data_IF_957881284283
#
_entry.id   IF_957881284283
#
_cell.length_a   1.000
_cell.length_b   1.000
_cell.length_c   1.000
_cell.angle_alpha   90.00
_cell.angle_beta   90.00
_cell.angle_gamma   90.00
#
_symmetry.space_group_name_H-M   'P 1'
#
loop_
_entity.id
_entity.type
_entity.pdbx_description
1 polymer ?
#
# COMPACT_ATOMS: atom_id res chain seq x y z
N UNK A 1 9.76 -27.63 -57.58
CA UNK A 1 10.45 -27.26 -56.88
C UNK A 1 9.81 -26.22 -55.52
N UNK A 2 9.65 -25.69 -55.74
CA UNK A 2 9.50 -24.09 -54.75
C UNK A 2 8.38 -24.50 -53.82
N UNK A 3 7.41 -24.95 -54.19
CA UNK A 3 6.22 -25.48 -53.45
C UNK A 3 6.07 -26.13 -52.17
N UNK A 4 7.21 -27.19 -52.35
CA UNK A 4 7.55 -28.02 -51.42
C UNK A 4 8.22 -27.58 -50.28
N UNK A 5 8.70 -26.57 -50.15
CA UNK A 5 9.46 -25.53 -49.30
C UNK A 5 8.48 -24.72 -48.26
N UNK A 6 7.96 -24.20 -48.78
CA UNK A 6 6.67 -23.42 -47.85
C UNK A 6 6.15 -24.55 -47.02
N UNK A 7 5.63 -25.08 -47.85
CA UNK A 7 4.74 -26.44 -46.99
C UNK A 7 5.33 -26.93 -45.78
N UNK A 8 6.69 -27.17 -45.93
CA UNK A 8 8.11 -27.48 -44.76
C UNK A 8 8.37 -26.40 -43.68
N UNK A 9 8.07 -25.19 -44.34
CA UNK A 9 8.62 -24.19 -43.76
C UNK A 9 7.14 -24.10 -42.33
N UNK A 10 6.00 -23.88 -43.28
CA UNK A 10 4.99 -24.16 -42.26
C UNK A 10 4.69 -25.53 -41.75
N UNK A 11 5.14 -26.50 -41.91
CA UNK A 11 4.78 -27.45 -40.83
C UNK A 11 5.85 -27.44 -39.63
N UNK A 12 6.96 -26.87 -40.16
CA UNK A 12 8.40 -26.50 -39.08
C UNK A 12 7.39 -25.69 -37.98
N UNK A 13 7.04 -24.35 -38.59
CA UNK A 13 5.91 -23.11 -37.46
C UNK A 13 5.21 -24.23 -36.91
N UNK A 14 4.30 -24.85 -37.09
CA UNK A 14 3.09 -25.54 -36.94
C UNK A 14 3.59 -26.59 -35.80
N UNK A 15 4.79 -27.22 -35.65
CA UNK A 15 5.41 -28.01 -34.74
C UNK A 15 6.21 -27.83 -33.36
N UNK A 16 6.72 -25.74 -34.26
CA UNK A 16 6.91 -25.10 -32.85
C UNK A 16 6.07 -24.57 -32.18
N UNK A 17 5.16 -24.07 -32.54
CA UNK A 17 3.41 -23.85 -31.84
C UNK A 17 3.15 -24.85 -30.88
N UNK A 18 2.94 -26.16 -31.19
CA UNK A 18 2.29 -26.59 -30.98
C UNK A 18 3.56 -27.38 -29.48
N UNK A 19 4.79 -27.44 -29.80
CA UNK A 19 6.01 -27.38 -28.40
C UNK A 19 5.72 -26.43 -27.65
N UNK A 20 5.42 -25.36 -28.00
CA UNK A 20 5.37 -24.26 -27.67
C UNK A 20 3.70 -24.21 -26.64
N UNK A 21 2.68 -24.56 -27.27
CA UNK A 21 1.83 -24.64 -26.44
C UNK A 21 1.64 -25.84 -25.43
N UNK A 22 2.01 -27.10 -25.85
CA UNK A 22 2.43 -28.25 -24.75
C UNK A 22 2.94 -27.37 -23.65
N UNK A 23 4.12 -26.93 -23.43
CA UNK A 23 4.86 -26.62 -22.70
C UNK A 23 4.54 -25.78 -21.53
N UNK A 24 3.58 -24.51 -22.11
CA UNK A 24 2.60 -23.88 -21.44
C UNK A 24 1.67 -24.87 -20.63
N UNK A 25 0.86 -25.57 -21.05
CA UNK A 25 -0.09 -26.31 -20.36
C UNK A 25 0.64 -27.37 -19.35
N UNK A 26 1.88 -27.49 -19.70
CA UNK A 26 2.57 -28.33 -19.00
C UNK A 26 2.99 -27.31 -17.49
N UNK A 27 3.22 -26.53 -17.92
CA UNK A 27 4.06 -25.33 -16.73
C UNK A 27 2.72 -24.81 -15.77
N UNK A 28 1.12 -24.66 -16.91
CA UNK A 28 0.19 -24.66 -15.73
C UNK A 28 -0.09 -25.61 -15.25
N UNK A 29 -0.22 -26.64 -15.65
CA UNK A 29 -0.36 -27.94 -14.73
C UNK A 29 0.51 -28.66 -13.25
N UNK A 30 1.69 -28.16 -13.62
CA UNK A 30 2.53 -28.09 -12.38
C UNK A 30 2.49 -27.24 -11.69
N UNK A 31 2.19 -25.77 -12.02
CA UNK A 31 1.15 -24.72 -10.80
C UNK A 31 0.14 -25.27 -10.10
N UNK A 32 -0.94 -25.95 -11.03
CA UNK A 32 -2.30 -26.83 -10.42
C UNK A 32 -2.00 -27.78 -9.24
N UNK A 33 -0.83 -28.78 -9.08
CA UNK A 33 -0.42 -29.77 -8.83
C UNK A 33 -0.09 -29.21 -7.22
N UNK A 34 1.33 -28.00 -7.91
CA UNK A 34 1.57 -27.30 -6.08
C UNK A 34 1.09 -26.81 -5.53
N UNK A 35 -0.34 -26.33 -5.99
CA UNK A 35 -1.06 -25.46 -5.38
C UNK A 35 -2.09 -26.60 -4.80
N UNK A 36 -2.81 -27.49 -5.47
CA UNK A 36 -3.58 -28.48 -5.20
C UNK A 36 -2.40 -29.25 -3.72
N UNK A 37 -1.44 -29.66 -3.49
CA UNK A 37 -0.81 -29.86 -2.49
C UNK A 37 -0.47 -29.07 -1.24
N UNK A 38 -0.87 -27.78 -1.30
CA UNK A 38 -0.96 -26.73 -0.84
C UNK A 38 -2.54 -26.96 0.04
N UNK A 39 -3.28 -27.65 -0.39
CA UNK A 39 -4.77 -27.34 0.06
C UNK A 39 -5.25 -29.08 0.73
N UNK A 40 -4.34 -29.98 0.59
CA UNK A 40 -4.68 -31.26 1.27
C UNK A 40 -3.84 -31.09 3.07
N UNK A 41 -3.57 -30.53 3.24
CA UNK A 41 -3.27 -29.99 4.72
C UNK A 41 -4.13 -29.24 5.94
N UNK A 42 -5.56 -29.55 5.26
CA UNK A 42 -6.36 -29.43 6.24
C UNK A 42 -8.21 -30.31 6.02
N UNK A 43 -8.09 -31.40 7.03
CA UNK A 43 -9.24 -32.14 7.00
C UNK A 43 -9.02 -33.55 7.93
N UNK A 44 -9.57 -33.39 9.23
CA UNK A 44 -10.31 -34.70 9.74
C UNK A 44 -9.30 -35.88 10.32
N UNK A 45 -9.55 -36.11 11.79
CA UNK A 45 -9.28 -36.74 12.99
C UNK A 45 -9.75 -37.85 12.82
N UNK A 46 -9.29 -38.85 12.52
CA UNK A 46 -9.83 -40.69 12.94
C UNK A 46 -9.24 -41.73 12.12
N UNK A 47 -8.18 -41.92 12.46
CA UNK A 47 -8.55 -43.62 12.65
C UNK A 47 -6.25 -44.09 13.32
N UNK A 48 -6.61 -45.29 13.77
CA UNK A 48 -5.72 -45.84 14.93
C UNK A 48 -4.56 -45.64 14.31
N UNK A 49 -3.12 -45.42 14.25
CA UNK A 49 -2.04 -46.76 13.93
C UNK A 49 -0.99 -45.93 14.55
N UNK A 50 -0.24 -46.58 15.03
CA UNK A 50 0.70 -46.37 16.43
C UNK A 50 2.29 -45.93 15.25
N UNK A 51 2.60 -44.72 14.90
CA UNK A 51 4.14 -44.23 14.74
C UNK A 51 4.15 -43.15 15.21
N UNK A 52 6.13 -43.37 15.67
CA UNK A 52 6.72 -42.87 16.85
C UNK A 52 6.47 -40.79 16.56
N UNK A 53 6.77 -40.45 17.69
CA UNK A 53 6.72 -38.80 18.24
C UNK A 53 7.53 -38.39 17.51
N UNK A 54 6.86 -37.94 16.44
CA UNK A 54 7.55 -36.93 15.72
C UNK A 54 7.67 -35.47 17.19
N UNK A 55 8.37 -34.87 17.47
CA UNK A 55 9.05 -33.86 18.28
C UNK A 55 8.32 -32.23 17.59
N UNK A 56 7.16 -32.37 17.84
CA UNK A 56 6.46 -30.81 17.73
C UNK A 56 7.30 -29.76 18.48
N UNK A 57 7.94 -29.44 17.43
CA UNK A 57 8.94 -28.11 17.60
C UNK A 57 8.32 -26.89 18.02
N UNK A 58 7.93 -26.56 19.85
CA UNK A 58 7.04 -25.92 20.05
C UNK A 58 8.24 -24.11 19.37
N UNK A 59 7.19 -23.96 18.82
CA UNK A 59 7.22 -22.52 18.18
C UNK A 59 7.11 -21.46 19.55
N UNK A 60 7.98 -20.76 20.02
CA UNK A 60 7.83 -20.14 20.79
C UNK A 60 7.18 -19.18 20.72
N UNK A 61 5.74 -18.95 21.29
CA UNK A 61 4.68 -17.92 21.35
C UNK A 61 4.97 -16.39 20.45
N UNK A 62 4.42 -16.65 19.23
CA UNK A 62 4.66 -15.43 18.41
C UNK A 62 4.02 -14.43 18.65
N UNK A 63 4.92 -13.29 19.32
CA UNK A 63 4.75 -12.18 19.67
C UNK A 63 3.37 -11.51 18.83
N UNK A 64 2.30 -11.08 19.11
CA UNK A 64 0.80 -10.51 17.92
C UNK A 64 1.52 -9.95 17.14
N UNK A 65 2.64 -8.48 17.53
CA UNK A 65 3.18 -7.36 16.34
C UNK A 65 4.22 -8.39 15.25
N UNK A 66 4.20 -9.64 15.66
CA UNK A 66 4.96 -10.04 13.99
C UNK A 66 3.94 -10.62 13.26
N UNK A 67 2.72 -11.54 13.83
CA UNK A 67 1.87 -11.79 12.93
C UNK A 67 1.75 -11.29 12.03
N UNK A 68 1.95 -12.51 10.32
CA UNK A 68 2.01 -11.86 9.47
C UNK A 68 2.67 -10.97 8.37
N UNK A 69 3.76 -10.79 9.39
CA UNK A 69 4.87 -10.10 9.02
C UNK A 69 5.78 -10.94 7.78
N UNK A 70 5.88 -12.05 7.96
CA UNK A 70 6.68 -12.77 6.85
C UNK A 70 5.83 -13.38 5.57
N UNK A 71 4.51 -13.55 5.57
CA UNK A 71 3.48 -13.90 4.71
C UNK A 71 3.56 -12.20 3.73
N UNK A 72 3.44 -11.25 4.70
CA UNK A 72 3.46 -9.86 4.40
C UNK A 72 4.39 -9.56 3.00
N UNK A 73 5.80 -10.01 3.36
CA UNK A 73 7.06 -9.62 2.72
C UNK A 73 7.19 -10.74 1.81
N UNK A 74 6.86 -11.93 1.55
CA UNK A 74 6.41 -12.31 0.37
C UNK A 74 5.30 -12.24 -0.91
N UNK A 75 4.97 -11.12 -0.41
CA UNK A 75 3.59 -11.08 -1.13
C UNK A 75 4.05 -9.82 -2.63
N UNK A 76 3.28 -10.33 -3.55
CA UNK A 76 4.07 -9.38 -5.06
C UNK A 76 3.44 -7.58 -4.58
N UNK A 77 4.29 -6.84 -4.57
CA UNK A 77 4.03 -5.29 -4.91
C UNK A 77 3.16 -4.64 -5.64
N UNK A 78 2.58 -5.76 -6.68
CA UNK A 78 1.64 -5.34 -7.85
C UNK A 78 0.41 -5.96 -7.30
N UNK A 79 -0.51 -4.96 -7.82
CA UNK A 79 -1.84 -4.93 -7.66
C UNK A 79 -2.08 -6.06 -8.26
N UNK A 80 -3.00 -7.19 -8.21
CA UNK A 80 -3.72 -8.24 -8.66
C UNK A 80 -5.63 -7.20 -9.07
N UNK A 81 -5.96 -7.41 -10.44
CA UNK A 81 -7.07 -6.79 -10.72
C UNK A 81 -8.06 -8.25 -11.13
N UNK A 82 -9.40 -8.64 -10.85
CA UNK A 82 -10.38 -9.18 -11.49
C UNK A 82 -10.69 -9.24 -12.46
N UNK A 83 -11.07 -10.01 -14.05
CA UNK A 83 -11.79 -9.93 -15.07
C UNK A 83 -12.63 -8.80 -14.92
N UNK A 84 -13.58 -8.58 -14.20
CA UNK A 84 -14.72 -7.69 -13.68
C UNK A 84 -13.71 -6.13 -13.51
N UNK A 85 -12.68 -6.19 -13.46
CA UNK A 85 -12.35 -4.88 -13.10
C UNK A 85 -11.38 -4.69 -14.34
N UNK A 86 -10.84 -5.59 -15.35
CA UNK A 86 -10.50 -5.26 -16.83
C UNK A 86 -11.95 -4.97 -17.81
N UNK A 87 -13.20 -5.32 -17.56
CA UNK A 87 -13.72 -5.09 -18.26
C UNK A 87 -14.41 -3.79 -18.08
N UNK A 88 -14.26 -3.05 -16.83
CA UNK A 88 -14.15 -2.08 -16.08
C UNK A 88 -13.35 -0.68 -16.97
N UNK A 89 -12.23 -1.32 -17.45
CA UNK A 89 -11.39 -0.03 -18.27
C UNK A 89 -11.50 -0.43 -19.86
N UNK A 90 -11.83 -1.61 -20.04
CA UNK A 90 -12.61 -1.28 -21.73
C UNK A 90 -13.45 -0.62 -21.86
N UNK A 91 -15.16 -1.04 -21.00
CA UNK A 91 -16.06 0.38 -21.22
C UNK A 91 -15.81 1.74 -21.30
N UNK A 92 -14.67 2.09 -20.35
CA UNK A 92 -14.18 3.28 -20.23
C UNK A 92 -13.30 3.40 -21.36
N UNK A 93 -12.67 3.09 -22.05
CA UNK A 93 -11.78 2.42 -23.21
C UNK A 93 -12.82 2.85 -23.98
N UNK A 94 -13.41 2.36 -24.64
CA UNK A 94 -14.55 2.21 -25.70
C UNK A 94 -15.24 3.78 -25.59
N UNK A 95 -15.99 4.41 -24.17
CA UNK A 95 -16.38 5.74 -24.20
C UNK A 95 -15.79 6.93 -24.34
N UNK A 96 -14.17 6.82 -23.99
CA UNK A 96 -13.17 7.79 -24.37
C UNK A 96 -12.56 8.02 -25.59
N UNK A 97 -13.11 6.68 -26.07
CA UNK A 97 -12.37 6.91 -28.07
C UNK A 97 -13.64 7.40 -28.49
N UNK A 98 -14.86 6.94 -28.42
CA UNK A 98 -16.32 7.90 -28.84
C UNK A 98 -16.46 9.57 -28.66
N UNK A 99 -16.01 9.46 -27.16
CA UNK A 99 -15.64 11.13 -27.14
C UNK A 99 -14.78 12.04 -27.54
N UNK A 100 -14.00 11.27 -27.41
CA UNK A 100 -12.85 12.12 -28.14
C UNK A 100 -12.20 11.68 -29.63
N UNK A 101 -13.49 10.96 -30.51
CA UNK A 101 -13.10 11.01 -32.27
C UNK A 101 -12.40 12.01 -33.00
N UNK A 102 -12.84 13.21 -32.89
CA UNK A 102 -12.30 14.56 -33.56
C UNK A 102 -11.07 14.88 -33.24
N UNK A 103 -10.92 14.53 -31.82
CA UNK A 103 -9.17 14.94 -31.47
C UNK A 103 -8.50 14.02 -31.73
N UNK A 104 -8.94 12.69 -31.96
CA UNK A 104 -7.77 11.72 -32.57
C UNK A 104 -7.46 11.81 -33.93
N UNK A 105 -8.78 12.05 -34.67
CA UNK A 105 -8.46 12.34 -36.08
C UNK A 105 -7.47 13.85 -36.37
N UNK A 106 -8.13 14.65 -35.78
CA UNK A 106 -6.87 15.75 -35.50
C UNK A 106 -5.56 15.66 -35.00
N UNK A 107 -5.31 14.67 -34.77
CA UNK A 107 -3.89 14.10 -33.59
C UNK A 107 -3.39 14.80 -33.04
N UNK A 108 -4.32 15.49 -32.10
CA UNK A 108 -4.10 16.37 -30.61
C UNK A 108 -4.86 15.14 -29.32
N UNK A 109 -4.93 14.15 -29.97
CA UNK A 109 -4.34 13.56 -28.38
C UNK A 109 -4.11 11.65 -28.81
N UNK A 110 -3.68 11.01 -28.48
CA UNK A 110 -2.91 9.67 -29.18
C UNK A 110 -3.80 8.42 -28.28
N UNK A 111 -3.79 7.52 -28.71
CA UNK A 111 -3.84 6.60 -28.53
C UNK A 111 -3.83 5.66 -27.12
N UNK A 112 -2.31 5.71 -26.86
CA UNK A 112 -1.83 5.67 -25.16
C UNK A 112 -2.43 6.64 -24.43
N UNK A 113 -2.67 7.55 -24.84
CA UNK A 113 -3.03 8.74 -23.49
C UNK A 113 -4.67 8.01 -23.29
N UNK A 114 -5.34 7.63 -24.28
CA UNK A 114 -6.93 6.85 -23.41
C UNK A 114 -6.39 5.30 -23.09
N UNK A 115 -5.87 4.72 -23.41
CA UNK A 115 -5.61 3.74 -22.78
C UNK A 115 -5.21 4.00 -21.34
N UNK A 116 -4.40 4.80 -21.09
CA UNK A 116 -3.80 5.42 -19.87
C UNK A 116 -4.86 5.91 -18.95
N UNK A 117 -5.61 6.63 -19.45
CA UNK A 117 -6.45 7.46 -18.37
C UNK A 117 -7.70 6.63 -18.24
N UNK A 118 -8.12 5.49 -19.12
CA UNK A 118 -8.68 4.27 -18.93
C UNK A 118 -8.17 3.32 -17.75
N UNK A 119 -6.97 2.97 -18.02
CA UNK A 119 -6.55 2.38 -16.71
C UNK A 119 -6.24 2.98 -15.31
N UNK A 120 -6.08 4.58 -15.27
CA UNK A 120 -6.28 4.86 -14.38
C UNK A 120 -7.57 5.10 -13.54
N UNK A 121 -8.92 4.99 -14.93
CA UNK A 121 -9.63 5.22 -14.21
C UNK A 121 -10.27 3.95 -13.14
N UNK A 122 -9.92 2.72 -14.19
CA UNK A 122 -10.41 1.14 -13.66
C UNK A 122 -9.38 1.22 -11.96
N UNK A 123 -8.50 1.69 -12.09
CA UNK A 123 -7.56 1.64 -10.56
C UNK A 123 -8.14 2.62 -9.75
N UNK A 124 -8.86 3.33 -10.21
CA UNK A 124 -8.87 4.59 -9.28
C UNK A 124 -10.50 3.74 -9.04
N UNK A 125 -11.37 3.13 -9.33
CA UNK A 125 -12.90 2.39 -9.30
C UNK A 125 -12.29 1.37 -8.26
N UNK A 126 -11.16 0.49 -9.13
CA UNK A 126 -10.87 -0.63 -7.56
C UNK A 126 -9.92 -0.56 -6.34
N UNK A 127 -9.84 1.07 -6.23
CA UNK A 127 -9.58 1.55 -5.23
C UNK A 127 -10.99 2.00 -4.31
N UNK A 128 -11.89 2.37 -4.76
CA UNK A 128 -13.22 2.63 -4.30
C UNK A 128 -13.62 1.35 -3.92
N UNK A 129 -13.92 0.82 -4.59
CA UNK A 129 -14.62 -1.40 -3.97
C UNK A 129 -13.90 -1.54 -2.98
N UNK A 130 -12.43 -1.11 -2.74
CA UNK A 130 -11.45 -1.68 -1.18
C UNK A 130 -12.43 -1.53 0.36
N UNK A 131 -13.00 -0.07 0.10
CA UNK A 131 -13.50 0.31 1.13
C UNK A 131 -14.78 -0.39 1.68
N UNK A 132 -15.42 -0.85 0.74
CA UNK A 132 -16.55 -2.16 1.30
C UNK A 132 -15.94 -3.47 1.92
N UNK A 133 -14.84 -3.53 1.16
CA UNK A 133 -14.00 -4.70 1.90
C UNK A 133 -13.65 -4.58 3.50
N UNK A 134 -13.49 -5.71 4.04
CA UNK A 134 -13.43 -5.75 5.69
C UNK A 134 -12.78 -7.00 5.48
N UNK A 135 -11.65 -6.84 7.16
CA UNK A 135 -10.71 -7.68 7.89
C UNK A 135 -11.33 -7.64 9.04
N UNK A 136 -11.80 -8.84 9.83
CA UNK A 136 -11.97 -8.95 10.85
C UNK A 136 -10.67 -9.80 11.94
N UNK A 137 -10.30 -9.10 13.30
CA UNK A 137 -9.36 -9.61 13.48
C UNK A 137 -9.46 -9.43 15.06
N UNK A 138 -9.24 -10.62 16.21
CA UNK A 138 -9.20 -10.60 17.04
C UNK A 138 -7.80 -10.37 17.99
N UNK A 139 -7.82 -8.73 18.38
CA UNK A 139 -6.45 -8.28 18.82
C UNK A 139 -6.40 -8.83 20.73
N UNK A 140 -5.42 -8.87 21.20
CA UNK A 140 -5.38 -9.20 22.59
C UNK A 140 -6.28 -7.90 23.35
N UNK A 141 -6.48 -6.81 22.31
CA UNK A 141 -7.24 -5.98 23.56
C UNK A 141 -8.78 -5.88 23.38
N UNK A 142 -9.04 -6.90 21.69
CA UNK A 142 -10.51 -6.50 20.87
C UNK A 142 -10.50 -6.66 19.66
N UNK A 143 -12.15 -6.85 19.55
CA UNK A 143 -12.11 -7.10 18.06
C UNK A 143 -11.92 -6.34 17.76
N UNK A 144 -11.74 -6.44 16.11
CA UNK A 144 -11.42 -4.89 15.34
C UNK A 144 -11.88 -5.77 13.45
N UNK A 145 -12.21 -4.60 13.45
CA UNK A 145 -12.78 -4.89 12.02
C UNK A 145 -12.58 -3.57 11.46
N UNK A 146 -11.69 -3.41 9.99
CA UNK A 146 -10.69 -2.89 9.55
C UNK A 146 -11.32 -2.83 8.06
N UNK A 147 -11.28 -1.50 7.00
CA UNK A 147 -11.26 -1.43 6.09
C UNK A 147 -10.07 -0.42 5.30
N UNK A 148 -10.14 -0.13 4.17
CA UNK A 148 -9.35 0.88 3.59
C UNK A 148 -9.80 1.63 3.03
N UNK A 149 -10.23 3.64 3.12
CA UNK A 149 -10.94 4.22 2.52
C UNK A 149 -9.65 5.04 1.80
N UNK A 150 -10.08 5.38 0.72
CA UNK A 150 -9.23 5.68 -0.68
C UNK A 150 -9.25 7.38 -0.67
N UNK A 151 -10.25 7.55 -0.44
CA UNK A 151 -10.58 9.34 0.17
C UNK A 151 -10.13 9.80 0.46
N UNK A 152 -9.11 9.14 1.54
CA UNK A 152 -8.59 10.06 3.16
C UNK A 152 -7.38 9.03 2.99
N UNK A 153 -6.76 8.19 2.26
CA UNK A 153 -6.20 7.52 2.79
C UNK A 153 -5.74 6.91 3.77
N UNK A 154 -6.66 6.26 4.34
CA UNK A 154 -6.55 5.56 6.01
C UNK A 154 -7.44 4.18 6.07
N UNK A 155 -6.86 3.56 6.76
CA UNK A 155 -6.99 2.71 7.58
C UNK A 155 -8.13 3.06 8.53
N UNK A 156 -9.55 2.79 8.16
CA UNK A 156 -10.90 3.21 8.91
C UNK A 156 -11.00 1.91 9.70
N UNK A 157 -10.95 1.77 11.26
CA UNK A 157 -11.32 0.54 12.04
C UNK A 157 -12.45 0.72 13.01
N UNK A 158 -13.11 -0.19 13.37
CA UNK A 158 -14.40 -0.21 14.40
C UNK A 158 -13.57 -1.25 15.24
N UNK A 159 -13.83 -0.61 16.63
CA UNK A 159 -13.60 -1.48 17.68
C UNK A 159 -14.39 -0.92 19.16
N UNK A 160 -15.04 -1.68 20.62
CA UNK A 160 -15.68 -1.05 21.26
C UNK A 160 -14.59 -0.79 22.36
N UNK A 161 -12.89 -1.05 22.07
CA UNK A 161 -11.70 -0.14 23.00
C UNK A 161 -11.16 -0.09 22.06
N UNK A 162 -10.26 1.26 23.04
CA UNK A 162 -9.38 1.58 22.21
C UNK A 162 -8.27 1.22 22.07
N UNK A 163 -7.72 0.79 20.28
CA UNK A 163 -6.90 -0.82 20.60
C UNK A 163 -5.31 0.73 19.65
N UNK A 164 -4.09 0.15 20.41
CA UNK A 164 -2.86 1.15 20.08
C UNK A 164 -2.10 0.73 18.97
N UNK A 165 -1.87 1.06 18.29
CA UNK A 165 -1.09 1.20 16.70
C UNK A 165 -0.61 -0.12 16.44
N UNK A 166 0.33 -0.63 17.52
CA UNK A 166 0.86 -2.14 17.94
C UNK A 166 0.33 -3.13 17.19
N UNK A 167 -1.05 -3.15 17.56
CA UNK A 167 -2.25 -4.17 17.56
C UNK A 167 -2.60 -3.73 15.74
N UNK A 168 -3.17 -2.57 15.54
CA UNK A 168 -3.68 -2.17 14.00
C UNK A 168 -2.65 -2.90 13.00
N UNK A 169 -1.59 -2.43 13.20
CA UNK A 169 -0.48 -2.84 11.76
C UNK A 169 -0.51 -4.34 11.89
N UNK A 170 -0.78 -5.05 12.47
CA UNK A 170 -0.76 -6.46 11.95
C UNK A 170 -2.06 -6.69 11.36
N UNK A 171 -3.33 -5.77 11.74
CA UNK A 171 -4.59 -6.17 11.17
C UNK A 171 -4.36 -5.35 9.69
N UNK A 172 -3.53 -3.87 9.63
CA UNK A 172 -3.49 -3.50 8.10
C UNK A 172 -2.42 -4.75 7.38
N UNK A 173 -1.77 -5.22 8.34
CA UNK A 173 -0.65 -6.28 7.12
C UNK A 173 -2.05 -7.58 6.77
N UNK A 174 -2.54 -8.02 8.14
CA UNK A 174 -4.05 -8.82 7.25
C UNK A 174 -5.11 -8.34 6.06
N UNK A 175 -5.03 -7.29 6.13
CA UNK A 175 -5.88 -6.86 5.47
C UNK A 175 -5.58 -7.16 3.76
N UNK A 176 -3.77 -6.40 3.75
CA UNK A 176 -3.21 -6.21 3.01
C UNK A 176 -2.75 -7.24 2.18
N UNK A 177 -2.43 -8.51 2.82
CA UNK A 177 -2.57 -9.87 2.50
C UNK A 177 -3.91 -10.29 1.75
N UNK A 178 -4.80 -10.37 2.38
CA UNK A 178 -6.02 -11.01 1.56
C UNK A 178 -6.60 -10.38 0.86
N UNK A 179 -6.11 -8.90 0.45
CA UNK A 179 -6.91 -7.91 -0.77
C UNK A 179 -5.64 -8.03 -1.86
N UNK A 180 -4.72 -8.29 -1.55
CA UNK A 180 -3.49 -8.81 -2.45
C UNK A 180 -3.05 -7.04 -2.91
N UNK A 181 -3.17 -5.82 -1.89
CA UNK A 181 -3.01 -4.78 -2.45
C UNK A 181 -1.46 -4.11 -1.25
N UNK A 182 -0.40 -4.69 -1.29
CA UNK A 182 0.35 -4.06 -0.97
C UNK A 182 0.88 -2.83 -0.75
N UNK A 183 0.73 -2.26 -2.09
CA UNK A 183 0.75 -0.34 -2.13
C UNK A 183 0.35 -0.18 -1.15
N UNK A 184 -0.45 -0.03 -0.92
CA UNK A 184 -1.29 0.51 0.33
C UNK A 184 -1.08 0.55 1.96
N UNK A 185 -0.09 -0.18 2.31
CA UNK A 185 0.82 -0.27 3.52
C UNK A 185 2.18 -0.18 3.57
N UNK A 186 2.45 0.83 4.45
CA UNK A 186 3.96 1.02 4.04
C UNK A 186 4.57 0.67 5.88
N UNK A 187 5.51 -0.21 5.50
CA UNK A 187 6.34 -0.95 6.27
C UNK A 187 7.39 0.40 6.80
N UNK A 188 7.11 0.73 7.52
CA UNK A 188 8.07 1.84 8.77
C UNK A 188 9.42 1.49 8.64
N UNK A 189 9.63 0.10 9.19
CA UNK A 189 11.10 -0.67 9.60
C UNK A 189 11.78 -0.19 7.99
N UNK A 190 11.24 -0.49 7.00
CA UNK A 190 11.39 -0.86 5.71
C UNK A 190 11.85 0.30 5.48
N UNK A 191 10.88 1.11 5.14
CA UNK A 191 11.37 2.62 4.76
C UNK A 191 12.41 3.28 5.44
N UNK A 192 12.52 3.00 6.71
CA UNK A 192 13.90 3.31 7.35
C UNK A 192 14.83 3.17 6.89
N UNK A 193 14.89 2.07 6.43
CA UNK A 193 16.22 0.74 5.82
C UNK A 193 16.85 2.03 4.64
N UNK A 194 15.76 1.97 3.94
CA UNK A 194 15.49 2.19 2.66
C UNK A 194 16.21 3.43 2.69
N UNK A 195 15.39 4.64 3.57
CA UNK A 195 16.20 6.08 3.67
C UNK A 195 17.51 6.52 4.03
N UNK A 196 17.92 5.49 4.85
CA UNK A 196 19.27 5.36 5.43
C UNK A 196 20.58 5.57 4.50
N UNK A 197 19.82 3.78 3.57
CA UNK A 197 20.60 3.29 2.53
C UNK A 197 20.79 4.80 1.41
N UNK A 198 20.20 5.18 1.30
CA UNK A 198 19.69 6.50 -0.23
C UNK A 198 20.41 7.78 0.52
N UNK A 199 20.61 8.26 2.00
CA UNK A 199 21.18 8.72 2.27
C UNK A 199 22.45 8.46 2.17
N UNK A 200 22.96 7.50 2.28
CA UNK A 200 24.65 6.52 2.80
C UNK A 200 25.09 7.04 0.93
N UNK A 201 23.81 6.56 0.10
CA UNK A 201 24.88 6.70 -1.51
C UNK A 201 24.64 8.08 -1.49
N UNK A 202 23.58 8.89 -1.41
CA UNK A 202 24.00 10.36 -1.99
C UNK A 202 25.33 11.08 -1.01
N UNK A 203 25.85 10.67 0.20
CA UNK A 203 26.74 11.11 1.14
C UNK A 203 27.91 10.82 0.02
N UNK A 204 28.28 9.35 -0.41
CA UNK A 204 29.44 9.10 -1.29
C UNK A 204 29.60 9.74 -2.81
N UNK A 205 28.18 9.81 -3.08
CA UNK A 205 27.91 10.56 -4.48
C UNK A 205 28.51 12.17 -4.01
N UNK A 206 28.32 12.51 -3.10
CA UNK A 206 28.37 14.12 -3.17
C UNK A 206 30.20 14.38 -2.59
N UNK A 207 30.57 13.22 -2.01
CA UNK A 207 31.95 12.93 -1.35
C UNK A 207 32.80 12.92 -2.48
N UNK A 208 32.52 11.88 -3.40
CA UNK A 208 33.13 11.76 -4.90
C UNK A 208 32.83 13.43 -6.14
N UNK A 209 31.54 13.63 -6.23
CA UNK A 209 31.82 15.01 -6.79
C UNK A 209 32.46 16.12 -6.57
N UNK A 210 32.55 16.18 -5.06
CA UNK A 210 32.92 17.17 -4.79
C UNK A 210 34.42 17.13 -4.17
N UNK A 211 35.35 15.84 -4.50
CA UNK A 211 36.61 15.88 -4.75
C UNK A 211 37.53 15.75 -6.48
N UNK A 212 36.16 15.53 -7.26
CA UNK A 212 36.43 15.60 -8.43
C UNK A 212 36.19 17.02 -8.83
N UNK A 213 35.23 18.03 -8.49
CA UNK A 213 35.41 19.44 -8.60
C UNK A 213 36.67 19.87 -7.76
N UNK A 214 37.37 19.51 -6.86
CA UNK A 214 38.47 19.82 -6.55
C UNK A 214 39.28 19.95 -6.91
N UNK A 215 40.03 18.54 -7.43
CA UNK A 215 40.54 17.99 -8.60
C UNK A 215 40.41 19.12 -9.89
N UNK A 216 39.38 19.32 -10.36
CA UNK A 216 39.44 20.03 -11.97
C UNK A 216 39.87 21.80 -11.62
N UNK A 217 39.32 22.54 -9.90
CA UNK A 217 39.84 23.51 -9.50
C UNK A 217 41.46 23.59 -9.31
N UNK A 218 42.20 22.81 -8.96
CA UNK A 218 43.75 22.55 -8.92
C UNK A 218 44.15 22.33 -10.31
N UNK A 219 43.78 21.61 -11.28
CA UNK A 219 44.15 21.70 -12.64
C UNK A 219 44.46 23.06 -13.52
N UNK A 220 43.03 24.27 -12.88
CA UNK A 220 42.93 25.32 -13.71
C UNK A 220 43.50 26.75 -12.72
N UNK A 221 44.32 26.39 -11.68
CA UNK A 221 45.29 27.49 -11.31
C UNK A 221 46.22 27.79 -12.10
N UNK A 222 46.18 28.48 -12.86
CA UNK A 222 47.04 29.42 -13.61
C UNK A 222 46.52 30.77 -12.76
N UNK A 223 48.15 31.43 -12.90
CA UNK A 223 48.46 33.13 -11.83
C UNK A 223 47.08 33.98 -12.09
N UNK A 224 46.27 34.11 -10.88
CA UNK A 224 45.54 35.56 -10.75
C UNK A 224 45.93 35.58 -9.01
N UNK A 225 46.07 36.24 -7.99
CA UNK A 225 45.78 36.94 -6.91
C UNK A 225 44.50 36.89 -6.68
N UNK A 226 44.19 35.84 -5.46
CA UNK A 226 42.61 36.61 -4.95
C UNK A 226 42.93 37.01 -3.75
N UNK A 227 42.04 37.94 -4.19
CA UNK A 227 41.24 39.05 -2.70
C UNK A 227 40.45 38.18 -1.93
N UNK A 228 40.76 37.54 -1.08
CA UNK A 228 40.02 36.91 -0.11
C UNK A 228 39.26 37.93 0.78
N UNK A 229 37.64 38.00 0.06
CA UNK A 229 36.37 38.76 0.83
C UNK A 229 35.96 37.89 1.61
N UNK A 230 36.46 37.66 3.03
CA UNK A 230 36.26 37.27 4.20
C UNK A 230 35.61 38.10 5.05
N UNK A 231 33.78 37.93 4.57
CA UNK A 231 33.01 38.41 5.66
C UNK A 231 32.73 37.74 6.53
N UNK A 232 33.14 37.82 8.03
CA UNK A 232 32.59 37.69 9.26
C UNK A 232 31.54 37.76 9.82
N UNK A 233 30.80 36.45 9.86
CA UNK A 233 29.60 36.35 9.89
C UNK A 233 29.44 36.63 11.30
N UNK A 234 28.37 37.48 11.76
CA UNK A 234 28.05 38.08 12.98
C UNK A 234 27.18 36.93 13.21
N UNK A 235 27.67 36.56 14.78
CA UNK A 235 26.60 35.36 15.70
C UNK A 235 25.33 36.10 16.53
N UNK A 236 23.92 36.17 15.95
CA UNK A 236 23.70 36.71 16.82
C UNK A 236 22.82 35.68 17.90
N UNK A 237 22.22 35.67 18.45
CA UNK A 237 21.74 34.18 20.23
C UNK A 237 23.24 33.89 20.69
N UNK A 238 24.02 34.65 21.08
CA UNK A 238 24.50 34.28 22.58
C UNK A 238 23.76 34.81 23.81
N UNK A 239 23.28 33.92 24.08
CA UNK A 239 22.38 33.87 25.38
C UNK A 239 23.06 34.89 26.47
N UNK A 240 22.41 35.86 26.93
CA UNK A 240 23.56 36.91 28.21
C UNK A 240 23.14 35.77 29.53
N UNK A 241 24.54 35.22 29.97
CA UNK A 241 24.82 34.76 31.78
C UNK A 241 24.60 36.35 31.95
N UNK A 242 23.69 35.68 33.00
CA UNK A 242 23.65 36.58 34.38
C UNK A 242 23.76 37.56 34.22
N UNK A 243 22.91 38.57 34.66
CA UNK A 243 22.41 39.49 35.61
C UNK A 243 21.18 39.33 36.59
N UNK A 244 20.89 39.86 37.90
CA UNK A 244 19.26 39.43 39.06
C UNK A 244 18.55 40.81 38.65
N UNK A 245 17.31 40.23 38.81
CA UNK A 245 16.47 40.50 39.48
C UNK A 245 15.06 40.67 39.15
N UNK A 246 14.10 39.97 39.71
CA UNK A 246 12.76 39.84 40.02
C UNK A 246 12.08 40.17 38.95
N UNK A 247 11.26 38.82 38.70
CA UNK A 247 9.15 39.63 38.74
C UNK A 247 8.72 37.93 38.63
N UNK A 248 7.27 38.59 39.31
CA UNK A 248 6.43 37.67 40.33
C UNK A 248 6.07 36.63 39.17
N UNK A 249 5.90 35.00 39.61
CA UNK A 249 4.62 34.50 39.62
C UNK A 249 3.64 34.32 38.50
N UNK A 250 3.95 33.52 37.52
CA UNK A 250 2.78 32.57 37.67
C UNK A 250 3.11 31.34 36.77
N UNK A 251 2.63 30.08 37.46
CA UNK A 251 2.51 28.98 37.40
C UNK A 251 1.50 28.69 35.99
N UNK A 252 2.29 27.91 35.06
CA UNK A 252 1.57 27.24 33.99
C UNK A 252 1.43 25.61 34.34
N UNK A 253 -0.04 25.05 34.29
CA UNK A 253 -0.48 24.12 34.41
C UNK A 253 0.37 23.22 33.97
N UNK A 254 0.75 22.30 34.84
CA UNK A 254 1.51 20.87 34.72
C UNK A 254 0.64 19.78 34.03
N UNK A 255 1.01 19.32 33.15
CA UNK A 255 -0.37 18.30 32.34
C UNK A 255 0.85 17.15 33.03
N UNK A 256 -0.42 16.00 33.43
CA UNK A 256 -0.23 14.82 34.17
C UNK A 256 0.87 13.98 33.77
N UNK A 257 1.47 13.74 33.65
CA UNK A 257 3.20 12.94 33.31
C UNK A 257 2.78 11.68 32.60
N UNK A 258 1.65 11.12 32.20
CA UNK A 258 1.22 9.86 31.53
C UNK A 258 1.13 10.79 29.37
N UNK A 259 1.05 11.50 29.74
CA UNK A 259 0.93 12.20 27.85
C UNK A 259 2.59 12.72 27.09
N UNK A 260 3.37 12.02 28.03
CA UNK A 260 4.82 12.94 27.88
C UNK A 260 5.30 11.97 26.60
N UNK A 261 5.58 12.25 25.58
CA UNK A 261 5.87 11.29 24.14
C UNK A 261 7.44 11.32 24.96
N UNK A 262 7.74 9.60 24.95
CA UNK A 262 9.45 9.28 25.23
C UNK A 262 10.47 9.80 24.31
N UNK A 263 10.96 11.04 24.03
CA UNK A 263 11.73 11.64 23.74
C UNK A 263 13.51 10.96 23.74
N UNK A 264 13.35 9.70 23.04
CA UNK A 264 14.76 9.25 22.80
C UNK A 264 15.49 10.47 22.13
N UNK A 265 16.69 10.50 22.72
CA UNK A 265 17.31 11.56 22.62
C UNK A 265 18.47 10.68 21.19
N UNK A 266 17.32 10.98 20.07
CA UNK A 266 18.52 10.87 18.73
C UNK A 266 18.94 11.85 18.24
N UNK A 267 20.53 12.59 18.34
CA UNK A 267 21.13 13.65 17.92
C UNK A 267 20.21 14.06 16.42
N UNK A 268 20.37 15.29 16.31
CA UNK A 268 19.77 15.82 15.22
C UNK A 268 20.28 16.13 13.96
N UNK A 269 19.25 14.80 13.12
CA UNK A 269 19.16 15.19 11.80
C UNK A 269 18.08 15.76 11.34
N UNK A 270 17.49 16.93 10.69
CA UNK A 270 16.10 17.35 10.83
C UNK A 270 15.54 17.40 9.36
N UNK A 271 16.23 16.91 8.69
CA UNK A 271 15.04 16.17 7.04
C UNK A 271 14.75 14.85 7.16
N UNK A 272 15.61 13.88 7.23
CA UNK A 272 14.77 13.13 7.14
C UNK A 272 13.40 12.20 8.36
N UNK A 273 13.60 12.78 9.46
CA UNK A 273 12.59 12.22 10.64
C UNK A 273 11.17 12.69 10.04
N UNK A 274 10.83 14.01 9.39
CA UNK A 274 10.00 15.15 9.00
C UNK A 274 9.33 14.01 8.06
N UNK A 275 10.24 14.03 6.72
CA UNK A 275 9.49 12.82 5.31
C UNK A 275 8.81 11.79 5.55
N UNK A 276 9.55 10.78 6.51
CA UNK A 276 9.15 9.73 7.42
C UNK A 276 8.03 9.62 8.17
N UNK A 277 7.57 11.18 8.63
CA UNK A 277 6.10 11.22 8.75
C UNK A 277 5.20 11.12 7.83
N UNK A 278 5.26 11.73 7.04
CA UNK A 278 4.49 11.77 5.94
C UNK A 278 3.78 10.80 5.05
N UNK A 279 4.89 9.67 4.78
CA UNK A 279 4.64 8.62 4.56
C UNK A 279 4.22 7.51 5.59
N UNK A 280 3.31 7.90 6.58
CA UNK A 280 3.33 6.68 7.66
C UNK A 280 1.70 6.41 7.60
N UNK A 281 1.82 4.88 7.82
CA UNK A 281 0.15 4.40 7.63
C UNK A 281 -0.60 5.48 8.34
N UNK A 282 -1.99 5.63 8.36
CA UNK A 282 -2.84 6.30 9.25
C UNK A 282 -4.13 5.64 9.64
N UNK A 283 -4.43 5.81 10.87
CA UNK A 283 -5.41 4.66 11.02
C UNK A 283 -6.53 5.73 11.74
N UNK A 284 -7.49 5.62 11.46
CA UNK A 284 -9.01 6.34 12.12
C UNK A 284 -10.14 5.67 12.84
N UNK A 285 -10.64 5.87 13.67
CA UNK A 285 -11.63 5.35 14.69
C UNK A 285 -12.68 5.42 14.06
N UNK A 286 -13.29 4.38 13.38
CA UNK A 286 -14.76 5.05 13.16
C UNK A 286 -16.17 4.74 13.75
N UNK A 287 -15.92 3.82 14.91
CA UNK A 287 -17.13 3.79 15.59
C UNK A 287 -16.71 2.44 16.59
N UNK A 288 -18.04 1.78 16.98
CA UNK A 288 -17.86 0.71 17.80
C UNK A 288 -18.40 -0.07 16.88
N UNK A 289 -17.53 -1.35 17.16
CA UNK A 289 -17.86 -2.88 16.78
C UNK A 289 -19.12 -3.36 16.65
N UNK A 290 -19.56 -3.00 17.78
CA UNK A 290 -20.94 -3.40 18.40
C UNK A 290 -22.18 -2.92 16.97
N UNK A 291 -21.39 -1.40 16.52
CA UNK A 291 -22.17 -0.76 15.57
C UNK A 291 -22.30 -1.07 14.23
N UNK A 292 -20.79 -1.91 13.62
CA UNK A 292 -20.33 -2.40 12.56
C UNK A 292 -21.85 -3.03 12.05
N UNK A 293 -22.16 -2.55 10.56
CA UNK A 293 -23.11 -2.99 10.05
C UNK A 293 -22.89 -4.05 8.90
N UNK A 294 -22.46 -5.61 8.84
CA UNK A 294 -22.02 -6.05 8.17
C UNK A 294 -22.30 -6.42 6.66
N UNK A 295 -24.31 -6.24 7.01
CA UNK A 295 -24.69 -6.24 5.63
C UNK A 295 -25.61 -4.81 5.56
N UNK A 296 -24.85 -4.58 4.19
CA UNK A 296 -25.99 -3.82 3.43
C UNK A 296 -27.32 -3.51 3.44
N UNK A 297 -27.68 -2.06 4.28
CA UNK A 297 -28.82 -2.26 4.39
C UNK A 297 -29.88 -2.12 3.06
N UNK A 298 -30.85 -3.39 2.85
CA UNK A 298 -31.39 -2.64 1.50
C UNK A 298 -32.24 -1.53 1.62
N UNK A 299 -32.63 -0.71 0.88
CA UNK A 299 -33.29 0.43 0.57
C UNK A 299 -34.95 -0.29 0.06
N UNK A 300 -35.73 -0.72 0.97
CA UNK A 300 -36.82 -1.32 0.50
C UNK A 300 -37.62 -0.90 -0.76
N UNK A 301 -37.43 0.49 -0.84
CA UNK A 301 -38.55 1.38 -1.74
C UNK A 301 -38.13 1.28 -2.64
N UNK A 302 -36.68 0.59 -2.94
CA UNK A 302 -36.14 0.95 -4.58
C UNK A 302 -36.19 -0.48 -5.32
N UNK A 303 -36.63 -1.74 -4.05
CA UNK A 303 -36.65 -3.13 -4.43
C UNK A 303 -38.34 -3.32 -4.91
N UNK A 304 -38.98 -2.81 -3.98
CA UNK A 304 -40.70 -3.39 -4.46
C UNK A 304 -41.42 -1.88 -4.16
N UNK A 305 -41.48 -1.63 -5.91
CA UNK A 305 -42.64 -0.16 -6.25
C UNK A 305 -44.01 -0.37 -5.52
N UNK A 306 -44.06 -1.58 -4.69
CA UNK A 306 -45.46 -1.60 -3.91
C UNK A 306 -45.41 -1.21 -2.32
N UNK A 307 -43.74 -0.96 -1.54
CA UNK A 307 -43.37 -0.23 -0.97
C UNK A 307 -43.18 1.03 -1.25
N UNK A 308 -43.04 1.78 -2.08
CA UNK A 308 -43.34 3.19 -2.47
C UNK A 308 -44.68 3.42 -3.04
N UNK A 309 -45.30 2.83 -3.27
CA UNK A 309 -46.86 2.86 -3.25
C UNK A 309 -47.10 4.48 -1.90
N UNK A 310 -47.75 4.98 -2.17
CA UNK A 310 -48.56 6.18 -1.67
C UNK A 310 -50.06 6.19 -0.68
N UNK A 311 -50.35 5.83 0.11
CA UNK A 311 -51.74 5.57 0.51
C UNK A 311 -52.60 6.27 -0.32
N UNK A 312 -52.32 7.39 -1.38
CA UNK A 312 -53.47 7.56 -2.36
C UNK A 312 -53.31 6.67 -3.44
N UNK A 313 -52.47 5.63 -3.55
CA UNK A 313 -52.03 5.18 -4.99
C UNK A 313 -52.69 4.07 -4.61
N UNK A 314 -52.55 3.54 -3.18
CA UNK A 314 -52.97 2.30 -2.63
C UNK A 314 -54.57 2.66 -3.09
N UNK A 315 -55.18 3.30 -2.41
CA UNK A 315 -56.55 3.84 -2.78
C UNK A 315 -57.40 3.29 -4.09
N UNK A 316 -56.46 4.08 -4.89
CA UNK A 316 -56.73 4.26 -6.57
C UNK A 316 -57.01 2.59 -7.13
N UNK A 317 -56.14 2.17 -6.61
CA UNK A 317 -55.85 0.16 -6.85
C UNK A 317 -57.40 -0.63 -6.20
N UNK A 318 -57.61 -0.48 -5.03
CA UNK A 318 -58.84 -0.98 -4.30
C UNK A 318 -60.23 -0.65 -4.81
N UNK A 319 -60.62 -0.28 -5.78
CA UNK A 319 -61.19 0.56 -6.48
C UNK A 319 -61.92 -0.47 -7.74
#
# INVERSE_FOLDING_TARGET
MISNIEDQILALFYTMALAYFIGIVAMYYEKKIVLLNIDETESETDDDTLTEPIVEQVKDPIKYEEKYLEKYRSLSDKFVYSYDDYEVENQKYEELIFTNHANLENGELTLEEIQKESCEYMHNQFLLKLKNSYVMENTPLGNVAMCYNHEKETFEYYSDKVIPYRYLEPVARKYVIFFHCKQLYVDMDEELKQSELKSQQDKTAQEEADKLRKEQLEANKSDVPKKELFAKLKHYNREPTNGPSNLKNNKPNLLPNYMKPTVVQTQSQPSNNVLLKEHANRYTHSGRFSNFVILKTVNRNVVDKKYALSYKDYKLISK
#
